data_IF_345893448357
#
_entry.id   IF_345893448357
#
_cell.length_a   1.000
_cell.length_b   1.000
_cell.length_c   1.000
_cell.angle_alpha   90.00
_cell.angle_beta   90.00
_cell.angle_gamma   90.00
#
_symmetry.space_group_name_H-M   'P 1'
#
loop_
_entity.id
_entity.type
_entity.pdbx_description
1 polymer ?
#
# COMPACT_ATOMS: atom_id res chain seq x y z
N UNK A 1 -1.08 -14.19 7.49
CA UNK A 1 0.24 -12.45 7.47
C UNK A 1 1.08 -13.03 8.35
N UNK A 2 0.57 -13.18 10.36
CA UNK A 2 1.50 -13.43 11.15
C UNK A 2 3.13 -14.39 10.63
N UNK A 3 2.73 -15.16 10.09
CA UNK A 3 3.38 -16.66 9.78
C UNK A 3 4.14 -16.21 8.74
N UNK A 4 3.93 -14.78 7.80
CA UNK A 4 4.69 -14.81 7.03
C UNK A 4 5.06 -12.93 7.18
N UNK A 5 5.01 -12.52 8.67
CA UNK A 5 5.60 -10.74 8.71
C UNK A 5 7.31 -10.69 8.97
N UNK A 6 7.60 -11.59 8.53
CA UNK A 6 9.60 -11.61 8.79
C UNK A 6 10.20 -10.37 7.59
N UNK A 7 10.33 -9.00 7.75
CA UNK A 7 10.85 -8.53 6.60
C UNK A 7 10.24 -7.40 6.09
N UNK A 8 8.79 -7.26 6.40
CA UNK A 8 7.93 -6.81 6.33
C UNK A 8 7.39 -5.31 7.40
N UNK A 9 7.52 -4.03 6.88
CA UNK A 9 6.71 -2.96 7.31
C UNK A 9 5.36 -2.81 7.08
N UNK A 10 4.73 -3.39 8.28
CA UNK A 10 3.43 -3.18 8.33
C UNK A 10 2.88 -1.74 8.86
N UNK A 11 1.76 -1.51 7.60
CA UNK A 11 1.13 0.22 8.34
C UNK A 11 -0.60 -0.18 8.12
N UNK A 12 -1.23 -0.22 9.37
CA UNK A 12 -2.15 -0.31 9.44
C UNK A 12 -3.62 1.02 8.76
N UNK A 13 -4.07 0.82 7.88
CA UNK A 13 -4.84 2.18 7.47
C UNK A 13 -6.02 2.08 8.03
N UNK A 14 -6.62 3.31 8.66
CA UNK A 14 -7.96 3.36 9.67
C UNK A 14 -9.23 3.19 8.47
N UNK A 15 -10.67 2.68 8.51
CA UNK A 15 -11.27 2.90 7.88
C UNK A 15 -11.83 4.41 7.60
N UNK A 16 -12.36 4.54 6.19
CA UNK A 16 -12.79 5.92 6.34
C UNK A 16 -13.80 6.82 7.56
N UNK A 17 -14.56 5.85 7.99
CA UNK A 17 -15.80 6.30 9.04
C UNK A 17 -14.59 5.03 10.35
N UNK A 18 -13.57 5.53 10.62
CA UNK A 18 -12.60 5.26 11.85
C UNK A 18 -13.58 5.48 13.52
N UNK A 19 -14.38 4.47 13.72
CA UNK A 19 -14.67 4.39 15.26
C UNK A 19 -14.28 4.14 16.62
N UNK A 20 -14.42 4.42 17.33
CA UNK A 20 -13.90 3.29 18.92
C UNK A 20 -13.67 2.04 18.51
N UNK A 21 -14.41 1.20 18.29
CA UNK A 21 -14.40 -0.13 17.90
C UNK A 21 -13.34 -0.42 17.16
N UNK A 22 -12.48 0.38 16.03
CA UNK A 22 -11.74 0.01 15.07
C UNK A 22 -10.84 0.22 15.80
N UNK A 23 -10.44 1.77 16.39
CA UNK A 23 -9.30 1.39 17.31
C UNK A 23 -9.07 0.75 18.10
N UNK A 24 -9.89 0.21 18.72
CA UNK A 24 -10.04 -1.15 20.23
C UNK A 24 -8.75 -2.16 19.31
N UNK A 25 -9.14 -2.08 18.11
CA UNK A 25 -8.57 -3.81 17.98
C UNK A 25 -6.79 -3.18 17.86
N UNK A 26 -6.17 -2.45 17.70
CA UNK A 26 -4.53 -1.85 17.64
C UNK A 26 -3.77 -2.31 18.27
N UNK A 27 -4.19 -3.01 19.62
CA UNK A 27 -2.94 -3.26 21.05
C UNK A 27 -2.88 -4.60 20.69
N UNK A 28 -4.35 -5.18 20.23
CA UNK A 28 -4.27 -6.75 19.48
C UNK A 28 -3.68 -7.04 18.69
N UNK A 29 -3.87 -6.33 17.88
CA UNK A 29 -2.89 -6.24 16.31
C UNK A 29 -1.32 -5.93 16.16
N UNK A 30 -0.70 -5.01 17.01
CA UNK A 30 0.08 -5.14 17.61
C UNK A 30 0.73 -6.39 17.72
N UNK A 31 0.20 -7.03 19.25
CA UNK A 31 0.83 -7.62 19.67
C UNK A 31 0.77 -9.26 18.51
N UNK A 32 0.04 -9.42 17.77
CA UNK A 32 -0.07 -10.38 16.99
C UNK A 32 0.75 -10.30 15.35
N UNK A 33 1.44 -8.87 15.00
CA UNK A 33 2.03 -8.50 13.96
C UNK A 33 2.90 -7.60 14.56
N UNK A 34 4.48 -8.27 14.50
CA UNK A 34 5.86 -7.64 14.91
C UNK A 34 5.74 -6.43 14.25
N UNK A 35 5.76 -6.54 12.58
CA UNK A 35 5.74 -5.74 11.64
C UNK A 35 5.23 -4.57 12.05
N UNK A 36 4.25 -4.79 12.55
CA UNK A 36 3.34 -3.66 12.64
C UNK A 36 3.30 -2.86 13.40
N UNK A 37 3.87 -1.38 12.89
CA UNK A 37 4.51 -0.07 13.62
C UNK A 37 3.91 1.06 13.35
N UNK A 38 3.07 1.23 12.56
CA UNK A 38 2.84 2.70 12.25
C UNK A 38 1.19 2.19 11.61
N UNK A 39 0.39 3.70 12.07
CA UNK A 39 -1.10 3.90 11.53
C UNK A 39 -1.07 4.92 10.57
N UNK A 40 -1.67 4.71 9.48
CA UNK A 40 -1.78 5.61 8.64
C UNK A 40 -2.78 7.15 8.90
N UNK A 41 -1.92 8.20 8.54
CA UNK A 41 -3.03 9.31 9.00
C UNK A 41 -3.04 10.27 7.36
N UNK A 42 -3.89 10.63 7.72
CA UNK A 42 -3.93 11.26 6.33
C UNK A 42 -4.77 12.64 6.26
N UNK A 43 -4.32 13.95 5.62
CA UNK A 43 -5.36 15.00 5.82
C UNK A 43 -5.60 15.43 4.71
N UNK A 44 -6.86 15.54 4.31
CA UNK A 44 -7.77 15.56 3.38
C UNK A 44 -9.07 16.37 2.97
N UNK A 45 -8.99 17.79 3.87
CA UNK A 45 -9.73 18.74 4.00
C UNK A 45 -11.23 18.11 4.19
N UNK A 46 -11.57 17.32 4.93
CA UNK A 46 -12.68 16.76 5.64
C UNK A 46 -13.56 17.56 6.50
N UNK A 47 -12.82 18.28 6.71
CA UNK A 47 -13.46 19.34 8.16
C UNK A 47 -13.03 18.79 9.44
N UNK A 48 -13.14 17.58 9.69
CA UNK A 48 -12.94 17.20 11.03
C UNK A 48 -11.37 16.23 10.95
N UNK A 49 -10.46 16.60 10.12
CA UNK A 49 -8.89 16.19 9.96
C UNK A 49 -8.13 16.21 11.12
N UNK A 50 -7.83 17.39 11.64
CA UNK A 50 -7.30 17.77 13.08
C UNK A 50 -7.90 16.72 14.38
N UNK A 51 -9.27 16.55 14.12
CA UNK A 51 -9.49 15.53 15.04
C UNK A 51 -9.20 14.40 15.15
N UNK A 52 -9.97 13.52 14.17
CA UNK A 52 -9.48 12.64 13.43
C UNK A 52 -7.79 12.08 13.22
N UNK A 53 -6.84 13.16 13.54
CA UNK A 53 -5.15 12.45 13.51
C UNK A 53 -5.16 12.45 15.15
N UNK A 54 -5.80 13.27 15.81
CA UNK A 54 -5.42 13.19 17.37
C UNK A 54 -6.10 11.91 18.26
N UNK A 55 -7.20 11.59 17.44
CA UNK A 55 -7.36 10.77 17.83
C UNK A 55 -7.12 8.96 17.39
N UNK A 56 -6.47 8.91 16.27
CA UNK A 56 -5.41 8.53 15.66
C UNK A 56 -4.21 8.18 16.15
N UNK A 57 -3.40 9.57 17.02
CA UNK A 57 -2.31 9.41 17.51
C UNK A 57 -2.17 8.85 18.67
N UNK A 58 -3.20 9.25 19.44
CA UNK A 58 -3.66 8.76 20.95
C UNK A 58 -4.02 7.13 20.58
N UNK A 59 -4.62 6.84 20.06
CA UNK A 59 -4.63 5.20 19.79
C UNK A 59 -3.49 4.71 19.47
N UNK A 60 -2.51 5.03 19.05
CA UNK A 60 -1.37 4.39 17.92
C UNK A 60 -0.66 4.78 19.09
N UNK A 61 -0.40 5.65 20.16
CA UNK A 61 0.73 5.65 21.33
C UNK A 61 0.01 4.56 22.04
N UNK A 62 -1.19 4.55 22.61
CA UNK A 62 -1.77 3.57 23.61
C UNK A 62 -1.64 1.78 23.10
N UNK A 63 -1.49 1.81 21.67
CA UNK A 63 -0.52 0.35 21.42
C UNK A 63 0.27 0.14 21.23
N UNK A 64 1.55 1.82 21.96
CA UNK A 64 2.97 1.30 21.16
C UNK A 64 3.41 1.49 19.68
N UNK A 65 2.33 2.34 18.81
CA UNK A 65 2.43 2.69 17.63
C UNK A 65 2.87 4.10 17.25
N UNK A 66 3.27 4.16 15.96
CA UNK A 66 3.04 5.72 15.97
C UNK A 66 2.18 6.02 14.60
N UNK A 67 1.77 7.16 14.25
CA UNK A 67 0.90 7.58 13.38
C UNK A 67 2.15 8.09 11.97
N UNK A 68 1.99 7.72 10.86
CA UNK A 68 2.47 7.22 9.70
C UNK A 68 2.30 8.58 8.95
N UNK A 69 2.23 9.92 8.64
CA UNK A 69 1.66 11.41 7.62
C UNK A 69 1.68 10.03 5.70
N UNK A 70 0.71 10.44 5.63
CA UNK A 70 0.27 9.45 4.07
C UNK A 70 -0.59 10.78 3.23
N UNK A 71 -1.29 10.36 2.33
CA UNK A 71 -1.93 11.54 1.53
C UNK A 71 -2.95 10.33 0.84
N UNK A 72 -2.79 9.62 1.30
CA UNK A 72 -3.70 8.25 0.34
C UNK A 72 -3.90 8.46 -1.16
N UNK A 73 -2.76 7.85 -1.98
CA UNK A 73 -3.15 8.95 -3.11
C UNK A 73 -3.51 7.86 -3.89
N UNK A 74 -4.63 8.41 -5.02
CA UNK A 74 -5.20 7.86 -6.05
C UNK A 74 -4.60 8.11 -7.23
N UNK A 75 -3.97 9.42 -7.34
CA UNK A 75 -3.90 10.42 -8.70
C UNK A 75 -2.35 11.00 -8.23
N UNK A 76 -1.77 11.29 -9.29
CA UNK A 76 -0.86 12.31 -9.27
C UNK A 76 -0.85 13.89 -9.52
N UNK A 77 -2.15 14.33 -9.60
CA UNK A 77 -2.44 15.54 -9.67
C UNK A 77 -3.56 16.03 -9.57
N UNK A 78 -4.36 16.31 -9.29
CA UNK A 78 -5.79 17.00 -8.50
C UNK A 78 -6.85 17.02 -9.76
N UNK A 79 -6.33 17.10 -11.38
CA UNK A 79 -6.69 17.25 -12.62
C UNK A 79 -7.38 15.82 -13.25
N UNK A 80 -6.32 15.01 -12.46
CA UNK A 80 -7.28 13.53 -12.63
C UNK A 80 -8.25 13.21 -12.23
N UNK A 81 -8.65 13.53 -10.70
CA UNK A 81 -9.66 12.99 -9.97
C UNK A 81 -11.16 12.20 -11.37
N UNK A 82 -11.05 13.20 -12.26
CA UNK A 82 -12.22 12.62 -13.14
C UNK A 82 -12.08 11.10 -13.71
N UNK A 83 -10.97 11.05 -14.19
CA UNK A 83 -10.75 9.30 -14.14
C UNK A 83 -10.85 8.44 -12.98
N UNK A 84 -10.35 9.24 -11.80
CA UNK A 84 -10.29 8.20 -10.85
C UNK A 84 -12.35 8.10 -10.39
N UNK A 85 -12.61 9.21 -10.53
CA UNK A 85 -14.48 9.15 -10.65
C UNK A 85 -14.82 7.69 -11.40
N UNK A 86 -14.76 8.06 -12.86
CA UNK A 86 -14.95 6.94 -13.66
C UNK A 86 -14.85 5.69 -13.52
N UNK A 87 -13.35 5.26 -12.94
CA UNK A 87 -12.67 3.52 -12.47
C UNK A 87 -13.47 3.32 -11.32
N UNK A 88 -13.84 4.02 -10.30
CA UNK A 88 -15.06 4.16 -9.15
C UNK A 88 -16.43 3.64 -9.92
N UNK A 89 -16.97 4.36 -10.55
CA UNK A 89 -17.79 4.24 -11.45
C UNK A 89 -18.18 2.36 -12.12
N UNK A 90 -17.38 2.26 -12.63
CA UNK A 90 -16.97 1.03 -13.12
C UNK A 90 -17.05 -0.37 -12.71
N UNK A 91 -15.90 -0.30 -11.57
CA UNK A 91 -16.06 -1.13 -10.19
C UNK A 91 -17.10 -0.89 -9.79
N UNK A 92 -18.42 -0.05 -9.32
CA UNK A 92 -19.48 -0.01 -8.45
C UNK A 92 -20.61 -0.26 -9.23
N UNK A 93 -20.38 -0.70 -10.79
CA UNK A 93 -21.69 -1.09 -11.30
C UNK A 93 -22.59 0.20 -12.04
N UNK A 94 -22.02 1.64 -11.93
CA UNK A 94 -23.18 2.69 -11.40
C UNK A 94 -22.72 3.89 -12.81
N UNK A 95 -23.30 4.47 -13.32
CA UNK A 95 -22.94 5.54 -14.00
C UNK A 95 -23.03 7.22 -13.27
N UNK A 96 -21.65 7.97 -13.65
CA UNK A 96 -21.23 9.21 -13.18
C UNK A 96 -21.95 9.86 -12.25
N UNK A 97 -23.78 10.12 -12.70
CA UNK A 97 -24.88 10.84 -12.60
C UNK A 97 -25.46 10.21 -11.09
N UNK A 98 -24.85 8.70 -11.24
CA UNK A 98 -25.64 7.93 -10.19
C UNK A 98 -25.05 7.71 -8.91
N UNK A 99 -23.54 8.05 -9.23
CA UNK A 99 -22.16 7.79 -8.15
C UNK A 99 -22.55 7.83 -6.96
N UNK A 100 -22.55 9.87 -6.62
CA UNK A 100 -23.20 10.28 -5.28
C UNK A 100 -21.78 10.54 -4.84
N UNK A 101 -22.12 9.78 -3.12
CA UNK A 101 -21.46 9.69 -2.40
C UNK A 101 -20.36 8.41 -2.30
N UNK A 102 -20.20 7.64 -3.43
CA UNK A 102 -19.00 6.61 -3.86
C UNK A 102 -18.05 7.42 -4.35
N UNK A 103 -18.25 8.92 -4.95
CA UNK A 103 -16.78 9.23 -5.35
C UNK A 103 -16.50 10.55 -3.85
N UNK A 104 -15.03 10.10 -4.27
CA UNK A 104 -14.34 11.34 -3.36
C UNK A 104 -14.98 12.68 -2.84
N UNK A 105 -15.08 12.88 -2.26
CA UNK A 105 -15.52 14.60 -1.45
C UNK A 105 -14.92 15.84 -2.09
N UNK A 106 -13.53 15.18 -2.90
CA UNK A 106 -12.87 16.57 -3.21
C UNK A 106 -11.79 15.61 -3.89
N UNK A 107 -10.90 16.10 -4.56
CA UNK A 107 -9.21 16.35 -5.43
C UNK A 107 -7.91 15.88 -4.63
N UNK A 108 -8.00 15.81 -3.23
CA UNK A 108 -7.08 15.90 -2.30
C UNK A 108 -6.17 15.08 -1.95
N UNK A 109 -6.88 13.30 -2.67
CA UNK A 109 -6.18 12.48 -2.88
C UNK A 109 -4.89 12.42 -4.24
N UNK A 110 -4.63 13.15 -4.32
CA UNK A 110 -2.92 13.63 -4.74
C UNK A 110 -2.02 13.70 -4.55
N UNK A 111 -0.64 13.77 -5.34
CA UNK A 111 0.75 13.32 -4.68
C UNK A 111 0.94 15.10 -4.48
N UNK A 112 1.17 14.93 -3.03
CA UNK A 112 1.89 16.54 -2.80
C UNK A 112 3.38 16.74 -2.51
N UNK A 113 3.87 17.99 -2.57
CA UNK A 113 4.98 18.22 -2.82
C UNK A 113 5.29 18.36 -0.65
N UNK A 114 6.83 17.60 -0.37
CA UNK A 114 7.50 17.56 0.68
C UNK A 114 6.86 19.10 1.51
N UNK A 115 6.88 20.19 0.77
CA UNK A 115 6.44 21.33 1.57
C UNK A 115 5.31 21.35 2.21
N UNK A 116 4.07 20.62 0.94
CA UNK A 116 2.95 21.00 1.60
C UNK A 116 2.16 20.09 2.42
N UNK A 117 3.13 18.31 2.55
CA UNK A 117 3.26 17.74 3.49
C UNK A 117 3.41 18.53 4.85
N UNK A 118 4.87 18.75 4.88
CA UNK A 118 5.09 19.51 6.12
C UNK A 118 4.36 20.41 6.58
N UNK A 119 3.60 21.60 5.80
CA UNK A 119 2.23 22.41 6.00
C UNK A 119 1.31 21.74 6.63
N UNK A 120 0.64 20.65 5.71
CA UNK A 120 -0.58 19.77 6.55
C UNK A 120 0.14 19.09 8.16
N UNK A 121 1.28 18.53 8.22
CA UNK A 121 0.99 17.79 9.37
C UNK A 121 2.22 18.68 10.12
N UNK A 122 2.33 20.44 10.13
CA UNK A 122 2.95 20.94 11.10
C UNK A 122 2.96 20.73 12.64
N UNK A 123 1.58 20.14 12.89
CA UNK A 123 1.03 19.68 14.13
C UNK A 123 1.35 18.42 14.27
N UNK A 124 2.47 17.44 13.93
CA UNK A 124 2.47 16.19 13.86
C UNK A 124 3.70 16.35 13.28
N UNK A 125 4.94 16.92 13.29
CA UNK A 125 6.18 16.79 12.31
C UNK A 125 6.47 15.10 12.67
N UNK A 126 6.09 14.61 13.90
CA UNK A 126 6.99 13.00 13.74
C UNK A 126 6.19 12.23 13.10
N UNK A 127 5.01 12.56 12.24
CA UNK A 127 4.57 11.61 11.76
C UNK A 127 5.34 11.65 10.67
N UNK A 128 6.05 13.13 10.03
CA UNK A 128 6.61 13.03 8.49
C UNK A 128 8.25 12.22 8.70
N UNK A 129 8.50 12.24 9.76
CA UNK A 129 10.02 11.60 9.92
C UNK A 129 9.87 10.12 10.30
N UNK A 130 8.65 9.46 10.46
CA UNK A 130 7.90 8.14 10.21
C UNK A 130 8.31 7.20 9.12
N UNK A 131 8.23 8.47 7.43
CA UNK A 131 7.77 7.85 6.34
C UNK A 131 9.04 7.96 6.04
N UNK A 132 9.87 9.26 6.41
CA UNK A 132 11.65 8.55 6.10
C UNK A 132 12.03 7.14 6.91
N UNK A 133 11.79 6.57 8.10
CA UNK A 133 11.86 5.44 8.61
C UNK A 133 11.40 4.08 7.79
N UNK A 134 10.37 4.48 7.19
CA UNK A 134 9.98 3.21 6.51
C UNK A 134 10.38 3.23 5.18
N UNK A 135 10.81 4.69 4.60
CA UNK A 135 11.43 4.15 3.18
C UNK A 135 12.82 3.78 3.13
N UNK A 136 13.47 3.93 4.18
CA UNK A 136 15.08 4.06 4.79
C UNK A 136 14.97 1.91 5.31
N UNK A 137 14.13 1.62 5.73
CA UNK A 137 13.80 0.47 6.13
C UNK A 137 13.24 -0.79 5.17
N UNK A 138 12.81 -0.28 3.59
CA UNK A 138 12.64 -1.04 3.04
C UNK A 138 13.83 -1.25 1.64
N UNK A 139 14.43 -1.69 1.94
CA UNK A 139 15.74 -2.22 0.89
C UNK A 139 15.76 -2.88 -0.29
N UNK A 140 14.40 -3.74 -0.23
CA UNK A 140 14.21 -4.89 -1.67
C UNK A 140 14.50 -4.10 -2.63
N UNK A 141 15.22 -4.81 -3.29
CA UNK A 141 15.09 -4.28 -4.95
C UNK A 141 14.91 -5.47 -6.11
N UNK A 142 14.55 -5.18 -7.12
CA UNK A 142 13.79 -5.82 -8.06
C UNK A 142 14.88 -6.37 -8.65
N UNK A 143 15.89 -6.26 -8.61
CA UNK A 143 17.49 -6.45 -9.06
C UNK A 143 17.84 -7.17 -8.05
N UNK A 144 17.17 -7.62 -7.16
CA UNK A 144 17.92 -8.71 -6.18
C UNK A 144 16.82 -10.28 -6.23
N UNK A 145 16.26 -9.76 -7.63
CA UNK A 145 15.28 -11.34 -7.50
C UNK A 145 16.44 -11.90 -8.91
N UNK A 146 17.05 -13.14 -8.26
CA UNK A 146 17.63 -14.20 -9.20
C UNK A 146 16.19 -15.21 -9.62
N UNK A 147 15.56 -14.89 -11.10
CA UNK A 147 15.18 -16.26 -11.33
C UNK A 147 16.05 -17.19 -11.68
N UNK A 148 16.25 -18.08 -11.18
CA UNK A 148 16.86 -19.65 -11.53
C UNK A 148 15.44 -20.36 -12.14
N UNK A 149 15.76 -20.16 -13.26
CA UNK A 149 14.89 -21.50 -13.93
C UNK A 149 15.19 -22.57 -13.59
N UNK A 150 14.04 -23.59 -13.73
CA UNK A 150 14.57 -24.81 -13.37
C UNK A 150 15.53 -25.51 -14.78
N UNK A 151 16.13 -26.02 -14.29
CA UNK A 151 17.18 -26.91 -15.23
C UNK A 151 16.67 -28.06 -16.09
N UNK A 152 16.36 -28.00 -16.72
CA UNK A 152 15.40 -29.37 -17.48
C UNK A 152 16.08 -30.28 -18.08
N UNK A 153 15.43 -31.24 -17.39
CA UNK A 153 16.44 -32.89 -17.86
C UNK A 153 16.69 -33.37 -18.95
N UNK A 154 18.01 -32.93 -19.35
CA UNK A 154 18.34 -33.41 -20.51
C UNK A 154 19.29 -34.60 -20.43
N UNK A 155 19.30 -35.91 -21.33
CA UNK A 155 19.61 -36.77 -21.08
C UNK A 155 21.26 -36.50 -21.40
N UNK A 156 22.51 -37.18 -20.83
CA UNK A 156 23.21 -37.37 -20.71
C UNK A 156 24.42 -37.21 -22.16
N UNK A 157 25.29 -36.27 -21.95
CA UNK A 157 25.73 -35.86 -23.82
C UNK A 157 25.09 -34.70 -24.38
N UNK A 158 23.77 -34.32 -23.88
CA UNK A 158 22.67 -33.19 -24.47
C UNK A 158 22.93 -32.27 -24.42
N UNK A 159 22.70 -31.17 -25.19
CA UNK A 159 22.21 -29.90 -24.77
C UNK A 159 20.65 -29.40 -24.45
N UNK A 160 20.31 -28.58 -23.75
CA UNK A 160 18.41 -28.29 -23.54
C UNK A 160 18.10 -27.87 -25.21
N UNK A 161 18.77 -27.08 -26.13
CA UNK A 161 19.00 -26.77 -27.51
C UNK A 161 18.69 -28.06 -28.01
N UNK A 162 19.47 -28.89 -28.43
CA UNK A 162 19.83 -30.64 -28.78
C UNK A 162 19.02 -31.40 -28.69
N UNK A 163 18.39 -31.38 -27.21
CA UNK A 163 17.41 -32.10 -26.73
C UNK A 163 15.73 -31.78 -27.16
N UNK A 164 16.07 -30.10 -27.30
CA UNK A 164 14.00 -29.85 -27.74
C UNK A 164 14.17 -30.30 -28.85
N UNK A 165 15.79 -29.95 -30.00
CA UNK A 165 15.20 -30.18 -31.62
C UNK A 165 15.33 -31.79 -31.98
N UNK A 166 15.65 -32.69 -31.00
CA UNK A 166 15.21 -34.16 -30.91
C UNK A 166 14.11 -34.88 -30.77
N UNK A 167 12.97 -33.99 -29.81
CA UNK A 167 11.65 -34.19 -29.08
C UNK A 167 11.21 -33.19 -30.39
N UNK A 168 11.23 -32.50 -31.20
CA UNK A 168 10.27 -31.86 -32.23
C UNK A 168 10.62 -32.52 -33.21
N UNK A 169 11.45 -33.46 -33.64
CA UNK A 169 11.32 -33.77 -34.87
C UNK A 169 11.04 -35.19 -34.73
N UNK A 170 11.28 -36.01 -33.77
CA UNK A 170 10.29 -37.11 -32.86
C UNK A 170 8.74 -36.79 -32.96
N UNK A 171 8.55 -35.35 -32.41
CA UNK A 171 7.11 -35.69 -32.40
C UNK A 171 6.49 -35.10 -33.95
N UNK A 172 7.10 -34.43 -34.76
CA UNK A 172 6.88 -34.30 -36.24
C UNK A 172 6.79 -34.99 -36.96
N UNK A 173 7.20 -36.91 -36.74
CA UNK A 173 7.09 -38.25 -37.53
C UNK A 173 6.00 -38.71 -36.98
N UNK A 174 4.95 -38.58 -35.73
CA UNK A 174 3.99 -39.03 -35.42
C UNK A 174 2.60 -38.31 -36.09
#
# INVERSE_FOLDING_TARGET
LAAHAEGLQLIWIPPERCTHADLAVLPSLAARLPGLRHVAASYLYRGDDVARINRLDRAAKAAGLAILATNDVHYHAPDRRPLQDVMTCIREGVTIDRAGRLLNPNAERHLKSPTEMARLFARWPDALAQTRIVADACAFSLTHLAYEYPNETVPEGATPESHLAALTWAGAAN
#
